data_IF_430634729244
#
_entry.id   IF_430634729244
#
_cell.length_a   1.000
_cell.length_b   1.000
_cell.length_c   1.000
_cell.angle_alpha   90.00
_cell.angle_beta   90.00
_cell.angle_gamma   90.00
#
_symmetry.space_group_name_H-M   'P 1'
#
loop_
_entity.id
_entity.type
_entity.pdbx_description
1 polymer ?
#
# COMPACT_ATOMS: atom_id res chain seq x y z
N UNK A 1 9.07 -5.76 37.34
CA UNK A 1 9.33 -4.95 36.32
C UNK A 1 8.72 -5.63 35.40
N UNK A 2 7.70 -5.05 34.80
CA UNK A 2 7.41 -5.41 33.40
C UNK A 2 7.56 -4.35 31.90
N UNK A 3 8.64 -5.99 31.15
CA UNK A 3 8.84 -4.83 30.41
C UNK A 3 7.87 -4.86 29.18
N UNK A 4 6.85 -3.73 28.55
CA UNK A 4 5.83 -3.78 27.58
C UNK A 4 6.91 -3.19 26.24
N UNK A 5 6.92 -4.50 25.47
CA UNK A 5 7.22 -4.09 24.38
C UNK A 5 6.88 -2.82 23.70
N UNK A 6 7.42 -2.40 22.61
CA UNK A 6 6.60 -1.28 21.52
C UNK A 6 5.64 -1.55 21.52
N UNK A 7 4.36 -0.99 21.11
CA UNK A 7 3.44 -1.59 20.94
C UNK A 7 3.10 -1.87 19.69
N UNK A 8 1.98 -2.66 19.22
CA UNK A 8 2.16 -3.20 18.02
C UNK A 8 1.41 -2.85 16.90
N UNK A 9 1.96 -2.81 16.36
CA UNK A 9 1.59 -1.79 14.43
C UNK A 9 0.94 -2.71 13.67
N UNK A 10 -0.49 -2.34 13.34
CA UNK A 10 -1.33 -2.63 13.07
C UNK A 10 -1.13 -2.40 11.42
N UNK A 11 -1.12 -3.04 10.33
CA UNK A 11 -0.44 -2.56 9.07
C UNK A 11 -1.81 -3.28 8.47
N UNK A 12 -2.33 -2.50 7.20
CA UNK A 12 -3.12 -2.97 6.30
C UNK A 12 -2.51 -3.17 4.78
N UNK A 13 -2.84 -4.05 4.02
CA UNK A 13 -1.97 -4.14 2.99
C UNK A 13 -2.93 -3.94 1.60
N UNK A 14 -2.88 -3.49 0.46
CA UNK A 14 -3.67 -3.24 -0.48
C UNK A 14 -2.54 -3.51 -1.81
N UNK A 15 -3.63 -4.75 -2.76
CA UNK A 15 -2.82 -5.10 -3.99
C UNK A 15 -3.80 -4.76 -5.19
N UNK A 16 -3.08 -4.66 -6.13
CA UNK A 16 -4.36 -5.03 -7.52
C UNK A 16 -4.75 -5.59 -7.93
N UNK A 17 -5.78 -6.21 -8.85
CA UNK A 17 -5.84 -7.41 -9.70
C UNK A 17 -5.22 -7.02 -10.97
N UNK A 18 -4.70 -7.62 -12.12
CA UNK A 18 -4.21 -8.18 -12.83
C UNK A 18 -5.42 -6.74 -14.15
N UNK A 19 -4.35 -6.43 -15.07
CA UNK A 19 -4.87 -4.96 -16.22
C UNK A 19 -5.14 -5.98 -17.61
N UNK A 20 -6.01 -5.71 -18.28
CA UNK A 20 -6.50 -5.91 -19.73
C UNK A 20 -5.19 -5.98 -20.39
N UNK A 21 -5.00 -7.26 -20.32
CA UNK A 21 -3.62 -7.73 -21.65
C UNK A 21 -2.93 -8.19 -20.79
N UNK A 22 -2.27 -8.52 -19.31
CA UNK A 22 -1.41 -8.69 -18.65
C UNK A 22 -1.85 -9.72 -17.70
N UNK A 23 -1.15 -10.88 -18.01
CA UNK A 23 -1.77 -12.22 -17.33
C UNK A 23 -1.96 -12.68 -15.94
N UNK A 24 -0.46 -11.79 -15.44
CA UNK A 24 -0.33 -12.07 -13.95
C UNK A 24 -0.09 -10.38 -13.14
N UNK A 25 -0.55 -9.75 -12.31
CA UNK A 25 -0.41 -8.97 -11.33
C UNK A 25 0.79 -9.34 -10.07
N UNK A 26 2.10 -9.10 -9.81
CA UNK A 26 2.36 -9.76 -8.34
C UNK A 26 2.25 -9.03 -7.50
N UNK A 27 1.25 -7.95 -7.40
CA UNK A 27 0.99 -7.43 -6.59
C UNK A 27 -0.75 -7.90 -5.54
N UNK A 28 -1.37 -8.90 -6.97
CA UNK A 28 -2.77 -9.44 -6.55
C UNK A 28 -1.69 -10.95 -5.77
N UNK A 29 -0.88 -11.32 -6.27
CA UNK A 29 -0.27 -12.95 -5.57
C UNK A 29 0.29 -12.92 -4.58
N UNK A 30 1.01 -11.48 -4.15
CA UNK A 30 1.44 -11.26 -2.86
C UNK A 30 0.66 -10.81 -1.82
N UNK A 31 -0.37 -9.80 -1.97
CA UNK A 31 -1.25 -9.47 -0.97
C UNK A 31 -2.28 -10.69 -0.64
N UNK A 32 -2.54 -11.85 -1.66
CA UNK A 32 -3.59 -12.81 -1.01
C UNK A 32 -2.80 -13.74 -0.34
N UNK A 33 -1.28 -14.05 -0.86
CA UNK A 33 -0.51 -15.22 -0.22
C UNK A 33 0.20 -14.36 0.78
N UNK A 34 0.73 -13.30 1.19
CA UNK A 34 1.37 -13.01 2.68
C UNK A 34 0.76 -13.37 3.74
N UNK A 35 -0.38 -13.31 4.11
CA UNK A 35 -1.14 -13.61 5.25
C UNK A 35 -0.39 -15.24 5.83
N UNK A 36 -0.65 -16.18 4.50
CA UNK A 36 -0.50 -17.68 4.63
C UNK A 36 1.27 -18.04 4.65
N UNK A 37 2.01 -16.77 3.82
CA UNK A 37 3.43 -16.83 3.74
C UNK A 37 3.98 -16.57 5.37
N UNK A 38 3.56 -15.47 6.11
CA UNK A 38 3.65 -15.76 7.30
C UNK A 38 3.30 -16.17 8.84
N UNK A 39 2.21 -17.11 8.31
CA UNK A 39 1.54 -18.46 9.04
C UNK A 39 2.86 -19.16 8.82
N UNK A 40 3.56 -19.23 7.46
CA UNK A 40 4.33 -20.93 7.97
C UNK A 40 5.72 -20.00 8.14
N UNK A 41 6.20 -19.19 7.98
CA UNK A 41 7.99 -18.57 8.13
C UNK A 41 7.79 -17.81 9.50
N UNK A 42 6.34 -17.42 10.17
CA UNK A 42 6.70 -16.99 11.77
C UNK A 42 6.10 -15.37 11.37
N UNK A 43 5.55 -14.65 12.15
CA UNK A 43 5.30 -13.04 12.39
C UNK A 43 6.72 -12.26 12.81
N UNK A 44 6.74 -11.74 12.23
CA UNK A 44 7.56 -10.70 12.93
C UNK A 44 7.45 -9.96 14.04
N UNK A 45 7.82 -9.58 14.73
CA UNK A 45 7.49 -9.33 16.29
C UNK A 45 7.29 -7.89 16.01
N UNK A 46 5.94 -7.10 16.84
CA UNK A 46 5.24 -5.69 16.66
C UNK A 46 4.02 -5.96 15.85
N UNK A 47 4.39 -6.94 14.27
CA UNK A 47 3.35 -6.64 13.73
C UNK A 47 2.15 -7.22 13.55
N UNK A 48 0.88 -6.65 13.95
CA UNK A 48 -0.16 -7.10 13.35
C UNK A 48 -0.60 -6.97 11.70
N UNK A 49 -0.59 -8.08 10.98
CA UNK A 49 -1.34 -8.02 9.78
C UNK A 49 -3.13 -7.80 10.06
N UNK A 50 -3.51 -6.49 9.86
CA UNK A 50 -4.40 -6.21 9.36
C UNK A 50 -5.41 -6.49 8.33
N UNK A 51 -6.40 -6.02 7.52
CA UNK A 51 -6.92 -6.44 6.46
C UNK A 51 -5.65 -6.48 5.32
N UNK A 52 -5.86 -7.41 4.30
CA UNK A 52 -5.45 -7.53 2.94
C UNK A 52 -6.47 -7.79 1.93
N UNK A 53 -6.27 -6.49 1.12
CA UNK A 53 -7.44 -6.04 -0.24
C UNK A 53 -6.76 -5.90 -1.67
N UNK A 54 -7.27 -6.60 -2.47
CA UNK A 54 -7.23 -6.54 -3.67
C UNK A 54 -8.15 -5.42 -4.34
N UNK A 55 -7.69 -4.34 -4.87
CA UNK A 55 -8.61 -3.53 -5.82
C UNK A 55 -8.68 -3.96 -7.28
N UNK A 56 -9.64 -3.10 -7.46
CA UNK A 56 -9.88 -3.17 -9.03
C UNK A 56 -8.47 -2.17 -9.64
N UNK A 57 -8.64 -2.22 -11.41
CA UNK A 57 -7.69 -1.61 -12.18
C UNK A 57 -8.42 -0.16 -12.87
N UNK A 58 -9.68 -0.61 -12.41
CA UNK A 58 -10.75 0.74 -13.13
C UNK A 58 -11.08 2.12 -12.29
N UNK A 59 -10.58 2.84 -12.08
CA UNK A 59 -10.55 4.41 -10.68
C UNK A 59 -11.91 4.56 -10.25
N UNK A 60 -12.78 4.19 -9.99
CA UNK A 60 -13.79 4.06 -9.37
C UNK A 60 -13.90 2.67 -8.32
N UNK A 61 -13.64 1.57 -8.96
CA UNK A 61 -13.81 -0.12 -8.37
C UNK A 61 -12.74 0.34 -7.49
N UNK A 62 -11.51 0.63 -7.77
CA UNK A 62 -10.43 1.03 -6.94
C UNK A 62 -10.48 1.53 -5.16
N UNK A 63 -11.26 3.10 -5.90
CA UNK A 63 -11.88 3.77 -5.22
C UNK A 63 -12.93 3.17 -4.28
N UNK A 64 -13.42 2.90 -4.51
CA UNK A 64 -15.08 2.29 -3.94
C UNK A 64 -14.15 0.93 -2.80
N UNK A 65 -13.22 0.12 -2.91
CA UNK A 65 -12.56 -0.83 -1.90
C UNK A 65 -11.52 -0.21 -1.28
N UNK A 66 -10.93 1.06 -1.64
CA UNK A 66 -9.80 1.18 -1.00
C UNK A 66 -10.80 2.14 -0.04
N UNK A 67 -11.49 2.87 0.12
CA UNK A 67 -12.55 3.93 0.85
C UNK A 67 -13.21 1.99 2.10
N UNK A 68 -13.56 1.44 1.30
CA UNK A 68 -14.10 -0.13 2.76
C UNK A 68 -12.99 -0.47 2.94
N UNK A 69 -11.43 -0.45 2.80
CA UNK A 69 -10.36 -0.71 3.50
C UNK A 69 -9.72 0.05 4.60
N UNK A 70 -9.85 1.33 4.27
CA UNK A 70 -9.90 2.58 5.03
C UNK A 70 -10.43 2.82 5.89
N UNK A 71 -12.17 2.66 5.76
CA UNK A 71 -12.78 2.51 6.55
C UNK A 71 -12.75 1.33 7.73
N UNK A 72 -12.29 0.46 7.04
CA UNK A 72 -12.33 -0.87 7.83
C UNK A 72 -11.54 -0.60 9.05
N UNK A 73 -10.32 0.09 8.66
CA UNK A 73 -9.34 0.75 9.93
C UNK A 73 -10.03 1.64 11.05
N UNK A 74 -10.98 2.25 10.44
CA UNK A 74 -11.84 3.42 11.14
C UNK A 74 -13.06 3.30 11.15
N UNK A 75 -13.83 2.36 12.35
CA UNK A 75 -14.87 2.34 12.25
C UNK A 75 -16.15 3.00 12.24
N UNK A 76 -17.05 3.72 11.76
CA UNK A 76 -18.23 3.81 11.32
C UNK A 76 -18.81 4.89 10.28
N UNK A 77 -19.89 4.27 9.95
CA UNK A 77 -21.11 4.71 8.71
C UNK A 77 -20.95 5.36 7.49
N UNK A 78 -21.96 5.02 6.73
CA UNK A 78 -22.54 5.48 5.72
C UNK A 78 -22.12 6.07 4.04
N UNK A 79 -23.15 5.67 3.45
CA UNK A 79 -23.50 6.23 2.04
C UNK A 79 -22.90 6.43 0.78
N UNK A 80 -23.32 6.06 -0.88
CA UNK A 80 -23.30 5.92 -2.49
C UNK A 80 -22.79 6.99 -2.92
N UNK A 81 -22.55 7.31 -3.96
CA UNK A 81 -21.90 6.20 -5.27
C UNK A 81 -21.14 7.26 -6.27
N UNK A 82 -21.32 6.90 -7.65
CA UNK A 82 -21.49 6.15 -9.11
C UNK A 82 -20.80 6.51 -9.97
N UNK A 83 -20.29 5.46 -10.70
CA UNK A 83 -19.63 4.76 -12.38
C UNK A 83 -18.73 6.67 -12.66
N UNK A 84 -17.89 5.76 -13.92
CA UNK A 84 -17.18 6.69 -14.51
C UNK A 84 -17.29 5.74 -15.99
N UNK A 85 -16.76 6.45 -16.83
CA UNK A 85 -16.27 6.20 -18.14
C UNK A 85 -15.26 6.69 -17.90
N UNK A 86 -14.22 5.93 -18.69
CA UNK A 86 -12.77 6.30 -18.76
C UNK A 86 -12.24 7.53 -19.15
N UNK A 87 -11.86 8.77 -18.62
CA UNK A 87 -11.32 10.61 -18.74
C UNK A 87 -9.98 10.18 -18.31
N UNK A 88 -9.05 10.42 -19.46
CA UNK A 88 -7.62 10.99 -18.88
C UNK A 88 -7.74 12.77 -18.16
N UNK A 89 -7.42 12.29 -17.06
CA UNK A 89 -8.25 13.54 -16.01
C UNK A 89 -7.23 14.83 -15.90
N UNK A 90 -7.21 15.88 -16.53
CA UNK A 90 -6.32 17.43 -16.12
C UNK A 90 -7.12 18.36 -15.24
N UNK A 91 -7.34 17.53 -14.60
CA UNK A 91 -8.13 17.90 -12.90
C UNK A 91 -6.96 17.74 -11.63
N UNK A 92 -7.36 18.25 -10.89
CA UNK A 92 -6.70 17.50 -9.21
C UNK A 92 -7.37 16.68 -8.96
N UNK A 93 -6.93 15.44 -8.49
CA UNK A 93 -7.45 14.21 -7.70
C UNK A 93 -8.14 14.84 -7.00
N UNK A 94 -8.39 15.44 -6.69
CA UNK A 94 -9.12 15.91 -5.12
C UNK A 94 -9.54 17.83 -5.40
N UNK A 95 -10.41 18.09 -5.59
CA UNK A 95 -10.17 19.83 -6.21
C UNK A 95 -10.10 20.38 -5.06
N UNK A 96 -10.84 19.94 -3.75
CA UNK A 96 -9.90 20.78 -2.32
C UNK A 96 -8.97 21.03 -2.10
N UNK A 97 -8.36 20.38 -2.62
CA UNK A 97 -6.67 19.83 -2.47
C UNK A 97 -5.42 21.16 -3.44
N UNK A 98 -6.80 21.74 -4.07
CA UNK A 98 -5.89 23.08 -4.88
C UNK A 98 -5.16 22.62 -5.68
N UNK A 99 -4.18 22.94 -6.78
CA UNK A 99 -3.52 23.18 -8.32
C UNK A 99 -2.91 21.89 -8.61
N UNK A 100 -3.05 21.24 -9.76
CA UNK A 100 -2.86 19.97 -10.15
C UNK A 100 -1.04 19.75 -9.91
N UNK A 101 -0.57 21.25 -9.62
CA UNK A 101 0.91 20.92 -8.84
C UNK A 101 0.81 21.13 -7.57
N UNK A 102 0.06 20.91 -6.93
CA UNK A 102 0.20 20.14 -5.01
C UNK A 102 0.47 18.93 -5.29
N UNK A 103 1.61 18.76 -4.83
CA UNK A 103 1.95 16.96 -4.35
C UNK A 103 1.33 17.09 -2.75
N UNK A 104 1.03 15.20 -2.28
CA UNK A 104 1.15 14.88 -1.26
C UNK A 104 2.28 14.36 -0.85
N UNK A 105 3.39 13.96 0.42
CA UNK A 105 4.17 13.01 0.64
C UNK A 105 3.90 11.99 1.52
N UNK A 106 4.61 11.30 1.69
CA UNK A 106 4.28 10.12 2.63
C UNK A 106 5.50 10.41 4.23
N UNK A 107 4.74 10.75 5.61
CA UNK A 107 5.12 10.92 7.05
C UNK A 107 6.41 9.29 7.35
N UNK A 108 6.15 8.24 6.22
CA UNK A 108 7.13 6.99 6.29
C UNK A 108 8.12 7.57 6.03
N UNK A 109 9.69 7.52 6.67
CA UNK A 109 10.93 7.41 6.56
C UNK A 109 11.05 6.59 5.23
N UNK A 110 11.24 6.97 3.99
CA UNK A 110 11.28 6.15 2.84
C UNK A 110 13.18 5.66 2.66
N UNK A 111 13.81 6.71 3.01
CA UNK A 111 15.80 6.86 3.40
C UNK A 111 16.01 5.56 4.08
N UNK A 112 15.41 5.80 5.33
CA UNK A 112 15.63 4.88 6.80
C UNK A 112 15.14 3.21 6.34
N UNK A 113 13.84 3.52 5.79
CA UNK A 113 12.96 1.75 4.98
C UNK A 113 14.27 1.50 4.19
N UNK A 114 14.48 2.20 3.26
CA UNK A 114 15.07 1.66 2.05
C UNK A 114 16.78 1.37 2.67
N UNK A 115 17.02 1.55 3.33
CA UNK A 115 18.71 1.60 3.79
C UNK A 115 18.38 0.43 4.88
N UNK A 116 17.50 0.07 5.36
CA UNK A 116 17.17 -1.37 6.36
C UNK A 116 16.86 -2.47 5.51
N UNK A 117 15.77 -2.30 3.72
CA UNK A 117 15.88 -3.35 3.09
C UNK A 117 17.16 -3.71 2.22
N UNK A 118 17.89 -2.59 2.00
CA UNK A 118 19.29 -2.86 1.65
C UNK A 118 19.89 -3.28 2.25
N UNK A 119 20.12 -3.54 3.82
CA UNK A 119 21.05 -4.09 4.68
C UNK A 119 20.19 -5.94 4.91
N UNK A 120 18.79 -5.63 4.75
CA UNK A 120 18.50 -7.29 4.72
C UNK A 120 19.01 -8.06 3.07
N UNK A 121 19.36 -7.15 2.38
CA UNK A 121 20.34 -7.63 0.87
C UNK A 121 18.93 -7.28 -0.08
N UNK A 122 17.81 -6.49 0.25
CA UNK A 122 17.06 -6.64 -1.06
C UNK A 122 17.74 -4.91 -2.07
N UNK A 123 17.73 -5.31 -3.61
CA UNK A 123 17.44 -4.48 -3.99
C UNK A 123 16.58 -3.38 -4.58
N UNK A 124 16.37 -2.17 -3.85
CA UNK A 124 15.60 -1.63 -3.89
C UNK A 124 15.96 0.33 -3.50
N UNK A 125 14.99 1.14 -4.15
CA UNK A 125 15.67 2.48 -4.39
C UNK A 125 14.27 3.29 -3.92
N UNK A 126 14.19 4.38 -3.51
CA UNK A 126 13.20 5.70 -3.07
C UNK A 126 12.71 6.10 -4.64
N UNK A 127 11.58 6.12 -4.48
CA UNK A 127 10.90 7.34 -5.86
C UNK A 127 9.72 8.01 -5.70
N UNK A 128 9.97 9.19 -6.51
CA UNK A 128 9.23 10.56 -6.52
C UNK A 128 7.83 10.14 -7.22
N UNK A 129 8.10 9.56 -8.13
CA UNK A 129 6.63 9.71 -8.92
C UNK A 129 6.07 8.12 -8.88
N UNK A 130 4.62 7.95 -8.36
CA UNK A 130 3.95 7.16 -8.61
C UNK A 130 3.02 6.91 -9.64
N UNK A 131 3.13 7.24 -10.69
CA UNK A 131 2.92 7.35 -12.09
C UNK A 131 1.33 8.05 -12.40
N UNK A 132 1.05 8.02 -13.51
CA UNK A 132 -0.41 8.85 -13.93
C UNK A 132 -1.45 8.14 -14.09
N UNK A 133 -1.79 6.69 -13.34
CA UNK A 133 -2.70 5.64 -13.49
C UNK A 133 -3.48 5.79 -12.13
N UNK A 134 -4.04 4.15 -12.00
CA UNK A 134 -5.05 4.16 -10.66
C UNK A 134 -4.01 3.95 -9.62
N UNK A 135 -2.74 3.84 -9.42
CA UNK A 135 -1.62 3.85 -8.59
C UNK A 135 -1.55 4.82 -7.94
N UNK A 136 -0.76 6.22 -8.36
CA UNK A 136 -1.08 7.19 -7.57
C UNK A 136 -2.52 8.19 -7.30
N UNK A 137 -3.47 7.56 -7.99
CA UNK A 137 -4.85 8.15 -7.27
C UNK A 137 -5.09 7.45 -6.84
N UNK A 138 -5.03 6.16 -6.18
CA UNK A 138 -5.00 5.63 -4.73
C UNK A 138 -4.28 6.12 -3.66
N UNK A 139 -2.98 6.42 -4.03
CA UNK A 139 -2.17 6.61 -3.28
C UNK A 139 -2.34 8.04 -2.69
N UNK A 140 -2.49 9.00 -3.79
CA UNK A 140 -2.94 10.25 -2.81
C UNK A 140 -4.20 10.33 -1.95
N UNK A 141 -5.55 9.77 -2.65
CA UNK A 141 -6.18 9.85 -1.01
C UNK A 141 -5.71 8.79 0.02
N UNK A 142 -4.94 8.00 -0.20
CA UNK A 142 -4.48 7.64 0.89
C UNK A 142 -3.46 8.13 1.70
N UNK A 143 -2.87 9.40 1.47
CA UNK A 143 -1.91 10.01 1.84
C UNK A 143 -2.88 11.14 2.86
N UNK A 144 -4.11 11.71 2.22
CA UNK A 144 -4.69 12.72 2.42
C UNK A 144 -5.72 11.80 3.57
N UNK A 145 -5.88 11.17 3.54
CA UNK A 145 -6.68 10.30 4.92
C UNK A 145 -5.82 9.65 5.89
N UNK A 146 -4.38 9.96 5.38
CA UNK A 146 -3.05 9.78 6.59
C UNK A 146 -2.73 10.72 7.54
N UNK A 147 -3.20 12.28 6.59
CA UNK A 147 -2.71 13.41 7.24
C UNK A 147 -4.27 13.25 8.03
N UNK A 148 -5.27 13.29 7.35
CA UNK A 148 -6.27 13.31 8.39
C UNK A 148 -6.40 12.95 9.86
N UNK A 149 -6.78 11.64 9.90
CA UNK A 149 -6.56 10.60 10.63
C UNK A 149 -5.71 9.80 11.46
N UNK A 150 -3.93 10.19 11.39
CA UNK A 150 -2.77 10.14 11.92
C UNK A 150 -2.34 8.71 11.70
N UNK A 151 -2.77 8.18 10.57
CA UNK A 151 -2.12 6.86 10.39
C UNK A 151 -0.88 7.41 9.14
N UNK A 152 -0.35 6.22 8.54
CA UNK A 152 0.76 6.30 7.71
C UNK A 152 0.38 5.48 6.32
N UNK A 153 0.69 6.22 5.24
CA UNK A 153 0.38 5.66 3.88
C UNK A 153 1.90 5.74 3.22
N UNK A 154 2.11 4.06 2.84
CA UNK A 154 3.39 3.99 1.66
C UNK A 154 2.76 3.17 0.55
N UNK A 155 3.70 3.53 -0.53
CA UNK A 155 3.02 3.01 -1.67
C UNK A 155 4.47 2.13 -2.53
N UNK A 156 4.73 1.37 -2.93
CA UNK A 156 5.58 -0.04 -3.07
C UNK A 156 5.21 -0.29 -4.26
N UNK A 157 6.27 -0.07 -5.95
CA UNK A 157 6.13 -0.45 -7.12
C UNK A 157 7.01 -1.80 -6.92
N UNK A 158 6.29 -2.83 -7.62
CA UNK A 158 7.06 -4.45 -7.12
C UNK A 158 7.24 -4.40 -9.13
N UNK A 159 8.69 -5.10 -9.55
CA UNK A 159 8.67 -5.63 -11.17
C UNK A 159 7.54 -6.82 -11.11
N UNK A 160 7.66 -6.84 -12.28
CA UNK A 160 6.69 -8.39 -13.10
C UNK A 160 7.82 -9.83 -12.47
N UNK A 161 7.21 -10.83 -12.59
CA UNK A 161 7.83 -12.13 -11.91
C UNK A 161 8.71 -12.92 -12.88
N UNK A 162 8.77 -12.20 -13.90
CA UNK A 162 9.87 -12.68 -15.03
C UNK A 162 11.08 -11.61 -14.83
N UNK A 163 10.94 -10.46 -14.05
CA UNK A 163 12.15 -10.17 -13.73
C UNK A 163 12.50 -9.90 -12.80
N UNK A 164 11.46 -10.14 -11.21
CA UNK A 164 12.18 -10.98 -9.82
C UNK A 164 11.10 -12.08 -9.76
N UNK A 165 11.54 -13.43 -9.01
CA UNK A 165 10.73 -14.56 -9.23
C UNK A 165 9.73 -14.03 -7.87
N UNK A 166 8.66 -14.70 -7.73
CA UNK A 166 7.42 -14.60 -7.16
C UNK A 166 8.16 -14.97 -5.53
N UNK A 167 9.18 -15.91 -5.32
CA UNK A 167 9.64 -16.17 -3.89
C UNK A 167 10.13 -15.03 -3.43
N UNK A 168 10.76 -14.47 -4.12
CA UNK A 168 11.76 -13.47 -3.77
C UNK A 168 10.99 -12.05 -3.46
N UNK A 169 9.78 -11.72 -4.16
CA UNK A 169 8.66 -10.65 -3.90
C UNK A 169 8.56 -10.89 -2.66
N UNK A 170 7.85 -12.07 -1.87
CA UNK A 170 6.75 -12.39 -1.44
C UNK A 170 7.66 -12.26 0.24
N UNK A 171 9.12 -12.87 -0.15
CA UNK A 171 10.16 -12.74 0.73
C UNK A 171 10.60 -11.39 0.98
N UNK A 172 10.84 -10.75 0.38
CA UNK A 172 10.11 -8.94 0.00
C UNK A 172 9.44 -8.51 0.80
N UNK A 173 8.27 -8.73 0.69
CA UNK A 173 6.96 -8.55 1.20
C UNK A 173 6.95 -8.35 2.64
N UNK A 174 7.03 -9.53 3.46
CA UNK A 174 7.55 -10.71 4.45
C UNK A 174 8.79 -9.33 5.49
N UNK A 175 9.63 -8.97 4.91
CA UNK A 175 10.67 -8.03 5.77
C UNK A 175 10.08 -6.51 5.37
N UNK A 176 9.50 -6.19 4.29
CA UNK A 176 8.92 -4.94 4.20
C UNK A 176 7.79 -4.61 5.55
N UNK A 177 7.05 -5.42 6.05
CA UNK A 177 6.51 -5.57 7.22
C UNK A 177 6.99 -5.80 8.10
N UNK A 178 8.22 -6.31 8.40
CA UNK A 178 9.02 -6.39 9.44
C UNK A 178 10.03 -5.60 9.74
N UNK A 179 10.16 -4.55 8.65
CA UNK A 179 10.94 -3.03 8.87
C UNK A 179 9.56 -2.36 9.05
N UNK A 180 8.83 -1.95 8.32
CA UNK A 180 7.73 -1.28 8.98
C UNK A 180 7.34 -1.53 10.58
N UNK A 181 7.32 -2.74 10.89
CA UNK A 181 7.12 -3.14 12.60
C UNK A 181 8.12 -3.03 13.51
N UNK A 182 9.42 -2.07 12.95
CA UNK A 182 10.44 -1.77 13.96
C UNK A 182 10.66 -0.38 13.73
N UNK A 183 9.93 0.25 12.59
CA UNK A 183 10.12 2.02 12.85
C UNK A 183 8.69 2.54 13.36
N UNK A 184 8.15 1.93 14.08
CA UNK A 184 6.25 2.43 15.10
C UNK A 184 6.69 1.64 15.71
#
# INVERSE_FOLDING_TARGET
MGSEGPPAVTIHVTGFKKFHGVPENPTETIVTGIKDYLKKNGFPKGLILGSCSILDTAGEGALDSLNKTLQSSITAKDSETSNPGRVVWKVPIIPEDGAISNKRETSVPVEELTSALVSKGYEVMTSDDAGRFVCNYVYYHSLRFSEQNKTKSLFVHVPLFSTINEETQMRFAASLLEVLATLY
#
